data_IF_391507471473
#
_entry.id   IF_391507471473
#
_cell.length_a   1.000
_cell.length_b   1.000
_cell.length_c   1.000
_cell.angle_alpha   90.00
_cell.angle_beta   90.00
_cell.angle_gamma   90.00
#
_symmetry.space_group_name_H-M   'P 1'
#
loop_
_entity.id
_entity.type
_entity.pdbx_description
1 polymer ?
#
# COMPACT_ATOMS: atom_id res chain seq x y z
N UNK A 1 15.85 -12.91 7.32
CA UNK A 1 16.57 -11.87 7.53
C UNK A 1 18.00 -11.72 7.88
N UNK A 2 18.92 -11.83 7.11
CA UNK A 2 20.93 -11.38 7.54
C UNK A 2 21.55 -12.22 6.88
N UNK A 3 22.62 -11.77 6.62
CA UNK A 3 22.86 -12.55 5.98
C UNK A 3 24.07 -13.54 6.53
N UNK A 4 24.33 -13.27 7.83
CA UNK A 4 24.59 -14.11 9.09
C UNK A 4 23.63 -14.72 10.14
N UNK A 5 22.81 -14.28 10.26
CA UNK A 5 21.56 -14.63 11.23
C UNK A 5 20.95 -15.69 10.88
N UNK A 6 20.65 -16.80 11.99
CA UNK A 6 20.08 -18.09 11.57
C UNK A 6 18.18 -17.54 10.90
N UNK A 7 18.08 -17.94 9.72
CA UNK A 7 16.58 -17.31 8.90
C UNK A 7 15.40 -17.12 9.59
N UNK A 8 15.20 -16.09 10.54
CA UNK A 8 13.78 -16.53 11.10
C UNK A 8 12.13 -16.18 10.18
N UNK A 9 11.46 -17.60 10.76
CA UNK A 9 10.26 -17.64 9.65
C UNK A 9 9.37 -16.35 10.77
N UNK A 10 8.70 -15.66 10.09
CA UNK A 10 8.08 -14.20 10.32
C UNK A 10 6.27 -14.48 9.75
N UNK A 11 6.17 -14.93 8.79
CA UNK A 11 4.57 -15.46 8.12
C UNK A 11 4.96 -17.02 8.25
N UNK A 12 3.64 -17.59 8.78
CA UNK A 12 3.39 -19.11 9.50
C UNK A 12 2.28 -19.47 8.99
N UNK A 13 2.00 -19.59 7.23
CA UNK A 13 1.28 -20.34 6.97
C UNK A 13 -0.14 -19.33 6.69
N UNK A 14 0.27 -17.62 6.64
CA UNK A 14 -1.10 -17.16 6.38
C UNK A 14 -1.63 -17.34 4.86
N UNK A 15 -3.22 -17.09 5.15
CA UNK A 15 -3.92 -17.39 4.02
C UNK A 15 -5.09 -16.15 3.91
N UNK A 16 -4.76 -14.93 2.74
CA UNK A 16 -5.93 -14.18 2.66
C UNK A 16 -6.27 -13.86 1.28
N UNK A 17 -7.25 -13.62 0.98
CA UNK A 17 -7.98 -13.49 -0.27
C UNK A 17 -8.52 -11.54 -0.13
N UNK A 18 -8.37 -11.31 -1.16
CA UNK A 18 -8.96 -9.48 -1.15
C UNK A 18 -9.29 -9.66 -2.93
N UNK A 19 -10.96 -9.92 -2.87
CA UNK A 19 -11.18 -9.92 -4.18
C UNK A 19 -11.00 -8.26 -4.96
N UNK A 20 -11.38 -8.31 -6.01
CA UNK A 20 -11.37 -7.48 -6.76
C UNK A 20 -12.41 -6.80 -6.19
N UNK A 21 -12.75 -4.95 -6.26
CA UNK A 21 -13.80 -4.08 -5.76
C UNK A 21 -14.03 -3.88 -4.16
N UNK A 22 -13.07 -4.73 -3.45
CA UNK A 22 -13.20 -4.94 -1.86
C UNK A 22 -11.99 -4.50 -1.67
N UNK A 23 -12.12 -3.88 -0.01
CA UNK A 23 -10.84 -2.88 0.74
C UNK A 23 -11.03 -3.86 1.70
N UNK A 24 -9.19 -4.65 2.41
CA UNK A 24 -9.77 -5.27 3.08
C UNK A 24 -8.38 -4.40 4.05
N UNK A 25 -8.77 -4.55 5.72
CA UNK A 25 -7.85 -4.39 6.46
C UNK A 25 -6.91 -5.28 7.48
N UNK A 26 -5.70 -5.08 7.49
CA UNK A 26 -4.84 -5.87 8.40
C UNK A 26 -4.54 -4.81 9.73
N UNK A 27 -5.13 -5.55 10.81
CA UNK A 27 -4.31 -5.03 12.57
C UNK A 27 -3.96 -6.03 12.76
N UNK A 28 -3.26 -5.41 13.44
CA UNK A 28 -1.89 -6.84 14.22
C UNK A 28 -0.82 -5.98 15.24
N UNK A 29 -0.68 -6.57 16.34
CA UNK A 29 0.55 -6.05 17.46
C UNK A 29 1.50 -6.04 16.72
N UNK A 30 2.78 -5.11 16.63
CA UNK A 30 4.21 -4.82 16.08
C UNK A 30 4.72 -6.15 16.45
N UNK A 31 5.63 -6.10 15.24
CA UNK A 31 5.90 -7.71 14.88
C UNK A 31 5.10 -9.14 14.21
N UNK A 32 4.15 -8.53 14.24
CA UNK A 32 3.09 -10.10 13.89
C UNK A 32 3.35 -10.48 11.97
N UNK A 33 4.13 -9.42 11.59
CA UNK A 33 4.49 -9.98 9.81
C UNK A 33 3.98 -9.06 9.35
N UNK A 34 3.01 -7.53 9.61
CA UNK A 34 2.17 -6.84 8.52
C UNK A 34 2.78 -6.00 7.02
N UNK A 35 4.03 -6.01 7.55
CA UNK A 35 5.28 -5.38 6.59
C UNK A 35 6.05 -5.78 6.30
N UNK A 36 6.14 -7.15 6.61
CA UNK A 36 6.82 -8.27 5.88
C UNK A 36 5.69 -9.26 4.67
N UNK A 37 4.51 -9.10 5.00
CA UNK A 37 3.48 -9.32 4.11
C UNK A 37 3.34 -8.46 3.19
N UNK A 38 3.75 -7.46 3.12
CA UNK A 38 3.64 -6.03 1.78
C UNK A 38 5.22 -6.18 1.52
N UNK A 39 6.22 -6.71 1.78
CA UNK A 39 7.20 -7.07 1.31
C UNK A 39 7.34 -8.04 0.41
N UNK A 40 6.78 -9.18 0.98
CA UNK A 40 6.64 -10.40 0.16
C UNK A 40 6.54 -10.32 -0.79
N UNK A 41 5.30 -9.47 -0.69
CA UNK A 41 3.82 -9.43 -2.11
C UNK A 41 4.48 -8.45 -3.09
N UNK A 42 5.59 -7.29 -2.75
CA UNK A 42 5.95 -6.76 -3.56
C UNK A 42 7.51 -7.09 -4.22
N UNK A 43 8.23 -8.31 -3.65
CA UNK A 43 8.75 -8.78 -3.68
C UNK A 43 10.78 -8.23 -3.59
N UNK A 44 10.24 -7.40 -2.28
CA UNK A 44 11.11 -7.06 -1.92
C UNK A 44 12.55 -8.15 -1.50
N UNK A 45 13.66 -7.78 -1.79
CA UNK A 45 14.92 -8.29 -1.47
C UNK A 45 15.26 -8.73 -0.13
N UNK A 46 15.86 -9.88 0.46
CA UNK A 46 15.75 -9.91 1.57
C UNK A 46 15.11 -11.09 2.61
N UNK A 47 13.72 -11.46 1.74
CA UNK A 47 12.81 -12.13 2.40
C UNK A 47 12.79 -13.56 1.53
N UNK A 48 12.65 -14.33 2.08
CA UNK A 48 12.59 -16.25 1.49
C UNK A 48 11.02 -16.38 1.49
N UNK A 49 10.68 -16.73 0.21
CA UNK A 49 9.05 -17.66 0.52
C UNK A 49 9.69 -19.29 0.14
N UNK A 50 9.68 -19.88 1.72
CA UNK A 50 9.81 -21.31 1.89
C UNK A 50 8.82 -22.36 1.45
N UNK A 51 7.41 -21.35 1.03
CA UNK A 51 6.40 -22.85 0.76
C UNK A 51 5.15 -21.41 0.42
N UNK A 52 3.89 -21.93 0.05
CA UNK A 52 2.66 -21.25 -0.40
C UNK A 52 2.71 -20.86 -1.69
N UNK A 53 1.84 -20.01 -1.78
CA UNK A 53 1.73 -19.17 -2.99
C UNK A 53 1.10 -17.85 -3.38
N UNK A 54 1.35 -16.72 -3.99
CA UNK A 54 0.38 -15.31 -4.19
C UNK A 54 0.19 -15.23 -5.34
N UNK A 55 -0.63 -15.08 -5.35
CA UNK A 55 -1.35 -14.54 -7.32
C UNK A 55 -2.18 -13.25 -7.05
N UNK A 56 -2.07 -13.04 -8.24
CA UNK A 56 -2.77 -11.51 -9.00
C UNK A 56 -3.27 -11.65 -9.81
N UNK A 57 -4.97 -11.68 -9.72
CA UNK A 57 -5.33 -12.33 -10.85
C UNK A 57 -5.44 -13.69 -11.84
N UNK A 58 -5.02 -14.61 -11.06
CA UNK A 58 -4.57 -15.61 -11.16
C UNK A 58 -3.21 -16.32 -12.01
N UNK A 59 -2.50 -15.37 -11.75
CA UNK A 59 -1.09 -15.33 -12.11
C UNK A 59 -0.04 -15.60 -10.66
N UNK A 60 0.99 -16.31 -10.82
CA UNK A 60 1.99 -15.83 -9.68
C UNK A 60 2.78 -14.57 -9.75
N UNK A 61 3.12 -14.89 -8.89
CA UNK A 61 3.70 -13.31 -8.55
C UNK A 61 4.99 -13.56 -7.65
N UNK A 62 4.89 -14.67 -6.88
CA UNK A 62 6.18 -14.85 -6.21
C UNK A 62 7.54 -15.00 -7.18
N UNK A 63 7.83 -15.50 -7.82
CA UNK A 63 8.83 -15.69 -8.98
C UNK A 63 8.71 -14.21 -9.68
N UNK A 64 8.42 -13.31 -9.78
CA UNK A 64 8.32 -12.42 -10.23
C UNK A 64 9.19 -11.16 -9.81
N UNK A 65 10.32 -10.59 -10.46
CA UNK A 65 10.74 -9.45 -9.93
C UNK A 65 10.17 -8.12 -9.49
N UNK A 66 10.34 -7.20 -8.32
CA UNK A 66 9.29 -6.00 -8.35
C UNK A 66 8.95 -5.35 -9.14
N UNK A 67 9.70 -4.73 -10.09
CA UNK A 67 9.27 -4.28 -11.51
C UNK A 67 8.26 -4.94 -12.55
N UNK A 68 8.25 -6.19 -12.41
CA UNK A 68 7.08 -6.92 -13.04
C UNK A 68 6.04 -6.89 -12.48
N UNK A 69 6.18 -6.92 -11.04
CA UNK A 69 4.99 -7.17 -10.20
C UNK A 69 4.17 -5.60 -10.10
N UNK A 70 4.88 -4.60 -10.04
CA UNK A 70 4.49 -3.36 -10.37
C UNK A 70 4.05 -2.85 -11.93
N UNK A 71 4.55 -3.62 -12.75
CA UNK A 71 4.08 -3.64 -14.29
C UNK A 71 2.58 -4.07 -14.28
N UNK A 72 2.55 -5.96 -13.26
CA UNK A 72 1.24 -5.82 -13.45
C UNK A 72 0.11 -5.52 -12.77
N UNK A 73 0.22 -4.08 -12.10
CA UNK A 73 -0.20 -3.37 -11.26
C UNK A 73 -0.53 -3.30 -9.48
N UNK A 74 0.24 -4.01 -9.22
CA UNK A 74 0.82 -4.21 -7.66
C UNK A 74 1.45 -2.35 -7.12
N UNK A 75 1.13 -2.05 -6.47
CA UNK A 75 1.94 -0.63 -5.82
C UNK A 75 1.57 -0.72 -4.34
N UNK A 76 2.89 -0.44 -3.68
CA UNK A 76 2.82 -0.35 -2.25
C UNK A 76 2.98 1.12 -1.48
N UNK A 77 2.41 1.90 -0.95
CA UNK A 77 2.34 2.88 -0.30
C UNK A 77 3.12 2.54 1.17
N UNK A 78 4.67 3.14 1.25
CA UNK A 78 5.64 3.30 2.18
C UNK A 78 5.25 3.59 3.30
N UNK A 79 5.46 2.46 4.73
CA UNK A 79 5.72 3.05 6.26
C UNK A 79 6.27 4.81 6.00
N UNK A 80 7.46 4.54 5.67
CA UNK A 80 8.61 5.63 5.26
C UNK A 80 8.93 6.13 3.70
N UNK A 81 8.21 6.82 3.05
CA UNK A 81 8.69 7.38 1.70
C UNK A 81 9.90 7.89 1.44
N UNK A 82 10.76 6.96 0.51
CA UNK A 82 12.33 7.18 0.34
C UNK A 82 12.18 8.39 -0.23
N UNK A 83 13.42 9.49 -0.22
CA UNK A 83 14.31 10.75 -0.99
C UNK A 83 14.67 10.12 -2.22
N UNK A 84 14.71 10.48 -3.27
CA UNK A 84 15.33 10.36 -4.18
C UNK A 84 15.93 11.79 -5.40
N UNK A 85 16.80 12.24 -4.30
CA UNK A 85 17.75 13.45 -4.91
C UNK A 85 18.06 13.33 -6.42
N UNK A 86 17.71 14.70 -7.08
CA UNK A 86 17.93 14.97 -8.60
C UNK A 86 17.12 14.71 -9.42
N UNK A 87 15.85 13.47 -9.08
CA UNK A 87 14.90 13.81 -9.92
C UNK A 87 13.68 14.03 -9.40
N UNK A 88 12.68 14.63 -10.66
CA UNK A 88 11.70 15.43 -10.16
C UNK A 88 10.43 14.49 -10.05
N UNK A 89 9.62 15.04 -9.18
CA UNK A 89 8.57 13.99 -8.78
C UNK A 89 7.74 13.90 -10.30
N UNK A 90 7.71 14.60 -11.28
CA UNK A 90 7.18 14.47 -12.76
C UNK A 90 7.52 13.71 -13.57
N UNK A 91 9.13 13.58 -14.03
CA UNK A 91 9.71 13.17 -14.37
C UNK A 91 9.90 11.27 -14.20
N UNK A 92 9.70 11.70 -12.35
CA UNK A 92 9.90 9.88 -11.79
C UNK A 92 8.10 9.48 -12.65
N UNK A 93 7.06 10.17 -12.12
CA UNK A 93 6.05 9.47 -12.11
C UNK A 93 6.00 9.50 -13.62
N UNK A 94 5.99 9.94 -14.45
CA UNK A 94 6.36 9.66 -16.19
C UNK A 94 6.72 8.97 -16.45
N UNK A 95 7.92 8.76 -16.32
CA UNK A 95 8.80 7.01 -16.50
C UNK A 95 8.62 5.98 -15.99
N UNK A 96 7.92 5.83 -14.64
CA UNK A 96 7.38 4.69 -13.92
C UNK A 96 5.87 4.50 -14.82
N UNK A 97 5.28 5.63 -15.06
CA UNK A 97 4.09 5.02 -16.24
C UNK A 97 4.41 4.72 -17.06
N UNK A 98 5.33 5.37 -18.30
CA UNK A 98 5.76 4.54 -19.53
C UNK A 98 6.48 3.06 -19.43
N UNK A 99 7.11 3.02 -17.99
CA UNK A 99 8.01 1.49 -18.32
C UNK A 99 6.92 0.50 -17.90
N UNK A 100 5.97 0.74 -17.24
CA UNK A 100 5.00 -0.26 -16.86
C UNK A 100 3.91 -0.30 -18.20
N UNK A 101 3.26 0.41 -18.62
CA UNK A 101 3.05 0.71 -20.24
C UNK A 101 4.03 -0.34 -21.57
N UNK A 102 4.68 -0.01 -21.10
CA UNK A 102 6.28 -0.75 -22.21
C UNK A 102 5.70 -2.01 -21.74
N UNK A 103 6.24 -2.10 -20.69
CA UNK A 103 5.94 -3.72 -20.21
C UNK A 103 4.42 -4.67 -20.32
N UNK A 104 3.11 -4.26 -20.83
CA UNK A 104 1.91 -4.06 -20.82
C UNK A 104 1.94 -4.26 -22.30
N UNK A 105 2.81 -3.82 -23.09
CA UNK A 105 2.70 -3.40 -24.76
C UNK A 105 1.36 -2.31 -24.81
N UNK A 106 1.40 -1.60 -24.53
CA UNK A 106 0.87 -0.66 -24.45
C UNK A 106 1.48 1.30 -24.96
N UNK A 107 0.95 1.75 -25.51
CA UNK A 107 1.84 2.75 -26.05
C UNK A 107 1.86 3.75 -24.63
N UNK A 108 3.12 4.70 -25.15
CA UNK A 108 3.52 5.86 -24.11
C UNK A 108 2.59 6.84 -23.76
N UNK A 109 2.24 7.23 -22.81
CA UNK A 109 1.21 8.00 -22.33
C UNK A 109 2.23 9.66 -23.02
N UNK A 110 0.85 10.42 -23.51
CA UNK A 110 1.51 11.07 -24.46
C UNK A 110 1.61 12.45 -23.46
N UNK A 111 2.71 13.28 -23.98
CA UNK A 111 2.77 14.74 -23.07
C UNK A 111 1.54 15.41 -22.41
N UNK A 112 0.82 15.86 -23.23
CA UNK A 112 -0.62 16.68 -23.13
C UNK A 112 -1.34 15.73 -21.72
N UNK A 113 -1.70 14.34 -22.71
CA UNK A 113 -2.53 13.72 -21.44
C UNK A 113 -1.82 13.31 -19.91
N UNK A 114 -0.26 13.35 -19.93
CA UNK A 114 0.30 12.93 -18.78
C UNK A 114 0.36 14.48 -17.74
N UNK A 115 0.49 15.58 -18.26
CA UNK A 115 0.28 17.02 -17.99
C UNK A 115 -1.03 17.01 -17.58
N UNK A 116 -2.20 16.88 -18.25
CA UNK A 116 -3.28 17.00 -17.48
C UNK A 116 -4.14 16.43 -16.78
N UNK A 117 -3.37 14.87 -16.78
CA UNK A 117 -4.03 13.87 -15.60
C UNK A 117 -3.38 14.54 -14.04
N UNK A 118 -2.16 14.74 -14.79
CA UNK A 118 -1.31 15.22 -13.12
C UNK A 118 -2.20 16.55 -12.72
N UNK A 119 -2.01 17.79 -13.31
CA UNK A 119 -2.88 18.56 -12.89
C UNK A 119 -4.11 18.12 -12.30
N UNK A 120 -4.71 17.29 -12.40
CA UNK A 120 -6.03 16.91 -11.60
C UNK A 120 -5.89 16.25 -10.70
N UNK A 121 -5.43 15.15 -10.57
CA UNK A 121 -4.87 14.95 -9.02
C UNK A 121 -4.07 15.56 -8.39
N UNK A 122 -2.99 16.60 -8.90
CA UNK A 122 -2.43 17.78 -7.96
C UNK A 122 -3.51 18.26 -6.94
N UNK A 123 -4.57 18.74 -7.82
CA UNK A 123 -5.90 20.18 -7.36
C UNK A 123 -6.41 18.97 -6.10
N UNK A 124 -6.75 17.62 -6.63
CA UNK A 124 -7.32 16.72 -5.79
C UNK A 124 -7.09 16.38 -4.44
N UNK A 125 -5.38 16.40 -4.42
CA UNK A 125 -4.68 16.33 -3.11
C UNK A 125 -3.85 17.49 -2.46
N UNK A 126 -4.84 18.73 -3.36
CA UNK A 126 -3.77 19.86 -2.83
C UNK A 126 -2.74 19.90 -2.84
N UNK A 127 -1.79 19.52 -3.41
CA UNK A 127 -0.48 19.65 -4.14
C UNK A 127 -0.25 21.04 -4.43
N UNK A 128 1.15 21.77 -4.39
CA UNK A 128 1.41 22.90 -5.15
C UNK A 128 1.80 21.90 -6.56
N UNK A 129 1.74 22.65 -7.77
CA UNK A 129 2.45 22.35 -8.90
C UNK A 129 3.94 22.73 -8.77
N UNK A 130 4.49 23.45 -8.08
CA UNK A 130 5.64 23.59 -7.74
C UNK A 130 6.64 22.40 -6.79
N UNK A 131 5.73 21.58 -5.99
CA UNK A 131 6.15 20.53 -5.33
C UNK A 131 6.31 19.21 -6.20
N UNK A 132 5.84 19.28 -7.69
CA UNK A 132 6.06 18.02 -8.88
C UNK A 132 7.09 18.69 -9.21
N UNK A 133 7.80 19.39 -9.41
CA UNK A 133 9.05 19.70 -9.89
C UNK A 133 10.01 19.94 -9.18
N UNK A 134 9.93 19.29 -7.98
CA UNK A 134 11.27 19.33 -7.02
C UNK A 134 11.45 17.36 -6.73
N UNK A 135 12.47 17.75 -6.31
CA UNK A 135 13.34 15.98 -6.27
C UNK A 135 12.19 15.38 -5.46
N UNK A 136 11.88 14.06 -5.58
CA UNK A 136 11.06 12.95 -4.61
C UNK A 136 11.43 13.03 -3.31
N UNK A 137 10.54 13.53 -2.86
CA UNK A 137 10.58 13.52 -1.04
C UNK A 137 11.44 14.53 -0.75
N UNK A 138 12.38 15.43 -1.48
CA UNK A 138 13.50 16.31 -1.00
C UNK A 138 13.19 16.97 -0.31
N UNK A 139 12.87 16.98 1.52
CA UNK A 139 12.59 18.35 1.82
C UNK A 139 11.20 18.53 2.13
N UNK A 140 10.53 17.47 2.04
CA UNK A 140 8.98 17.20 2.29
C UNK A 140 9.13 17.21 3.86
N UNK A 141 7.73 17.74 4.42
CA UNK A 141 7.13 17.26 5.54
C UNK A 141 6.84 15.86 5.62
N UNK A 142 6.38 15.35 6.55
CA UNK A 142 5.76 13.92 6.29
C UNK A 142 4.34 13.93 5.44
N UNK A 143 3.41 14.95 5.91
CA UNK A 143 2.41 15.29 5.10
C UNK A 143 2.37 15.32 3.80
N UNK A 144 3.06 16.38 3.46
CA UNK A 144 3.34 16.41 2.08
C UNK A 144 4.06 15.01 1.85
N UNK A 145 4.94 14.75 1.66
CA UNK A 145 5.52 12.97 1.24
C UNK A 145 4.27 12.24 0.95
N UNK A 146 3.21 12.37 2.23
CA UNK A 146 2.27 10.73 2.10
C UNK A 146 1.03 11.34 0.76
N UNK A 147 1.10 12.57 1.05
CA UNK A 147 0.10 13.28 -0.20
C UNK A 147 0.92 13.67 -1.45
N UNK A 148 2.14 13.04 -1.78
CA UNK A 148 3.07 12.58 -3.02
C UNK A 148 2.79 11.53 -3.13
N UNK A 149 2.94 10.51 -2.38
CA UNK A 149 2.57 9.09 -2.36
C UNK A 149 1.29 8.45 -2.92
N UNK A 150 -0.24 9.27 -2.38
CA UNK A 150 -1.05 9.29 -3.25
C UNK A 150 -1.17 10.06 -4.71
N UNK A 151 -0.49 10.57 -4.70
CA UNK A 151 -0.53 11.24 -6.30
C UNK A 151 0.31 10.31 -6.84
N UNK A 152 1.86 9.32 -6.74
CA UNK A 152 2.07 8.58 -7.29
C UNK A 152 1.08 7.15 -7.53
N UNK A 153 0.13 6.94 -6.31
CA UNK A 153 -0.75 6.09 -6.80
C UNK A 153 -1.77 6.39 -7.65
N UNK A 154 -1.93 7.34 -7.47
CA UNK A 154 -3.26 7.81 -8.58
C UNK A 154 -2.81 7.83 -10.29
N UNK A 155 -1.79 8.25 -10.13
CA UNK A 155 -0.95 8.43 -11.70
C UNK A 155 -0.87 6.91 -12.41
N UNK A 156 -0.42 6.43 -11.11
CA UNK A 156 -0.09 4.65 -11.54
C UNK A 156 -1.54 3.49 -12.19
N UNK A 157 -2.18 4.32 -11.41
CA UNK A 157 -3.68 3.66 -11.77
C UNK A 157 -3.67 2.09 -11.27
N UNK A 158 -2.82 1.15 -9.94
CA UNK A 158 -2.97 0.03 -9.99
C UNK A 158 -4.10 -0.50 -10.12
N UNK A 159 -3.86 -2.16 -10.04
CA UNK A 159 -4.53 -2.65 -9.70
C UNK A 159 -5.45 -3.37 -8.31
N UNK A 160 -3.91 -3.59 -7.70
CA UNK A 160 -4.02 -4.01 -6.50
C UNK A 160 -3.06 -3.01 -5.55
N UNK A 161 -3.33 -1.94 -4.29
CA UNK A 161 -2.89 -1.45 -3.41
C UNK A 161 -2.53 -2.11 -2.40
N UNK A 162 -1.22 -1.75 -1.71
CA UNK A 162 -1.09 -2.21 -0.88
C UNK A 162 -0.46 -1.20 0.13
N UNK A 163 -1.07 -0.64 1.29
CA UNK A 163 -1.19 0.72 2.19
C UNK A 163 -0.46 0.07 3.52
N UNK A 164 0.62 0.35 3.77
CA UNK A 164 1.15 -0.09 4.80
C UNK A 164 1.58 1.09 5.86
N UNK A 165 0.85 1.29 6.69
CA UNK A 165 0.93 2.55 7.89
C UNK A 165 0.77 3.57 7.21
N UNK A 166 0.17 4.07 6.46
CA UNK A 166 0.31 5.44 5.68
C UNK A 166 -0.49 7.02 6.30
N UNK A 167 -1.14 6.06 8.06
CA UNK A 167 -1.47 7.24 8.62
C UNK A 167 -0.89 7.53 9.20
N UNK A 168 0.52 6.94 9.49
CA UNK A 168 1.58 7.23 10.53
C UNK A 168 1.99 8.98 10.76
N UNK A 169 2.11 8.95 11.94
CA UNK A 169 2.70 10.88 11.81
C UNK A 169 1.95 11.86 11.25
N UNK A 170 0.85 11.44 10.56
CA UNK A 170 0.14 12.41 9.93
C UNK A 170 -1.09 13.04 11.02
N UNK A 171 -1.35 14.24 10.48
CA UNK A 171 -2.47 15.44 11.45
C UNK A 171 -3.74 14.93 10.88
N UNK A 172 -5.12 15.67 11.04
CA UNK A 172 -6.42 15.09 10.88
C UNK A 172 -6.35 15.43 9.54
N UNK A 173 -5.77 16.41 9.15
CA UNK A 173 -6.22 17.03 7.76
C UNK A 173 -5.60 16.12 6.60
N UNK A 174 -3.91 15.96 7.26
CA UNK A 174 -3.23 15.36 6.15
C UNK A 174 -4.22 13.42 6.13
N UNK A 175 -4.58 13.42 7.43
CA UNK A 175 -4.41 11.93 7.00
C UNK A 175 -6.29 11.67 6.53
N UNK A 176 -7.18 12.62 6.25
CA UNK A 176 -8.66 12.92 5.91
C UNK A 176 -7.95 13.21 3.98
N UNK A 177 -7.21 13.98 3.68
CA UNK A 177 -7.01 14.22 2.44
C UNK A 177 -6.36 13.02 1.53
N UNK A 178 -5.41 11.93 2.52
CA UNK A 178 -4.71 10.34 2.08
C UNK A 178 -5.97 9.89 2.09
N UNK A 179 -7.16 9.70 2.81
CA UNK A 179 -8.40 8.75 3.09
C UNK A 179 -8.91 8.88 1.75
N UNK A 180 -9.43 10.36 1.45
CA UNK A 180 -10.23 10.80 0.09
C UNK A 180 -9.47 10.42 -1.14
N UNK A 181 -8.28 10.77 -1.19
CA UNK A 181 -7.74 9.80 -2.57
C UNK A 181 -7.45 8.10 -2.27
N UNK A 182 -7.38 7.62 -1.13
CA UNK A 182 -7.75 5.89 -1.63
C UNK A 182 -9.12 5.88 -1.99
N UNK A 183 -10.44 6.44 -1.16
CA UNK A 183 -11.21 7.00 -1.58
C UNK A 183 -12.03 6.66 -3.10
N UNK A 184 -11.21 7.84 -3.85
CA UNK A 184 -11.53 8.24 -4.79
C UNK A 184 -10.61 7.08 -6.45
N UNK A 185 -9.64 6.19 -5.37
CA UNK A 185 -9.32 5.07 -6.18
C UNK A 185 -10.19 3.75 -6.20
N UNK A 186 -11.05 3.69 -5.31
CA UNK A 186 -12.10 2.85 -5.40
C UNK A 186 -12.59 2.27 -6.31
N UNK A 187 -12.81 0.90 -7.10
CA UNK A 187 -13.17 0.95 -8.77
C UNK A 187 -13.44 -0.81 -8.24
N UNK A 188 -14.39 -1.28 -9.07
CA UNK A 188 -14.62 -3.04 -9.10
C UNK A 188 -13.84 -3.80 -9.47
N UNK A 189 -13.10 -3.24 -10.27
CA UNK A 189 -11.45 -3.84 -10.52
C UNK A 189 -10.13 -3.72 -9.90
N UNK A 190 -10.62 -3.30 -8.73
CA UNK A 190 -9.33 -3.16 -7.50
C UNK A 190 -9.70 -3.48 -6.42
N UNK A 191 -8.56 -4.38 -6.13
CA UNK A 191 -8.48 -4.66 -4.45
C UNK A 191 -7.68 -4.31 -3.69
N UNK A 192 -7.24 -3.44 -2.58
CA UNK A 192 -6.90 -2.18 -1.61
C UNK A 192 -7.26 -3.61 -0.61
N UNK A 193 -5.56 -3.40 0.08
CA UNK A 193 -5.20 -3.90 1.09
C UNK A 193 -4.63 -2.71 2.39
N UNK A 194 -5.09 -2.13 3.03
CA UNK A 194 -5.18 -1.45 4.45
C UNK A 194 -4.24 -1.94 5.70
N UNK A 195 -2.92 -1.66 5.76
CA UNK A 195 -2.37 -2.11 7.14
C UNK A 195 -2.15 -1.17 8.10
N UNK A 196 -2.89 -0.86 9.09
CA UNK A 196 -2.72 0.30 9.88
C UNK A 196 -2.97 -0.13 11.65
N UNK A 197 -2.27 0.24 12.70
CA UNK A 197 -2.79 0.62 13.86
C UNK A 197 -3.75 0.95 14.52
N UNK A 198 -4.64 1.87 13.78
CA UNK A 198 -5.29 2.98 14.32
C UNK A 198 -6.71 2.94 13.41
N UNK A 199 -7.76 2.94 13.98
CA UNK A 199 -9.41 2.74 14.11
C UNK A 199 -9.37 4.18 12.86
N UNK A 200 -8.89 5.06 13.33
CA UNK A 200 -9.19 6.46 13.12
C UNK A 200 -8.81 6.57 11.04
N UNK A 201 -7.78 5.92 10.79
CA UNK A 201 -8.26 5.65 9.51
C UNK A 201 -9.40 5.03 8.62
N UNK A 202 -9.70 3.77 9.36
CA UNK A 202 -10.53 3.34 8.57
C UNK A 202 -11.91 3.63 9.05
N UNK A 203 -12.37 4.49 9.85
CA UNK A 203 -13.21 5.09 9.74
C UNK A 203 -13.32 6.39 8.96
N UNK A 204 -12.43 6.80 7.98
CA UNK A 204 -12.81 7.35 6.41
C UNK A 204 -12.25 6.41 5.76
N UNK A 205 -11.63 5.20 5.09
CA UNK A 205 -11.78 4.53 4.50
C UNK A 205 -12.93 3.28 4.13
N UNK A 206 -13.75 2.81 5.67
CA UNK A 206 -14.07 1.77 5.61
C UNK A 206 -13.94 0.40 5.14
N UNK A 207 -13.39 -0.45 5.66
CA UNK A 207 -13.65 -1.51 4.85
C UNK A 207 -14.07 -2.45 5.06
N UNK A 208 -13.95 -3.30 4.11
CA UNK A 208 -15.15 -4.73 4.01
C UNK A 208 -14.82 -5.76 4.69
N UNK A 209 -13.50 -6.03 5.11
CA UNK A 209 -13.67 -6.79 6.17
C UNK A 209 -11.96 -6.44 6.73
N UNK A 210 -11.88 -6.65 8.22
CA UNK A 210 -10.70 -6.16 9.28
C UNK A 210 -10.08 -8.04 9.64
N UNK A 211 -9.03 -8.32 9.60
CA UNK A 211 -7.82 -9.32 9.71
C UNK A 211 -7.29 -8.82 10.77
N UNK A 212 -7.00 -9.43 11.46
CA UNK A 212 -6.21 -10.13 12.74
C UNK A 212 -4.99 -10.78 12.43
N UNK A 213 -3.75 -9.75 12.23
CA UNK A 213 -2.70 -10.80 12.01
C UNK A 213 -1.82 -10.89 13.60
N UNK A 214 -1.40 -11.79 13.94
CA UNK A 214 -0.65 -12.36 14.91
C UNK A 214 -0.17 -13.57 14.64
N UNK A 215 1.44 -13.30 14.97
CA UNK A 215 2.13 -14.53 15.03
C UNK A 215 2.81 -14.87 13.58
N UNK A 216 2.55 -14.07 12.74
CA UNK A 216 2.49 -14.49 11.42
C UNK A 216 1.54 -14.96 10.63
N UNK A 217 -0.08 -15.40 11.32
CA UNK A 217 -1.04 -16.08 10.80
C UNK A 217 -2.45 -14.68 10.78
N UNK A 218 -2.89 -14.87 9.97
CA UNK A 218 -4.35 -14.06 10.43
C UNK A 218 -5.42 -15.31 11.40
N UNK A 219 -5.94 -15.01 12.55
CA UNK A 219 -6.27 -15.47 13.62
C UNK A 219 -7.72 -15.34 13.68
N UNK A 220 -8.39 -14.09 13.50
CA UNK A 220 -9.56 -13.18 12.94
C UNK A 220 -9.86 -12.42 12.26
N UNK A 221 -11.30 -12.52 11.39
CA UNK A 221 -11.58 -12.05 10.36
C UNK A 221 -12.89 -11.42 10.62
N UNK A 222 -13.58 -10.46 10.76
CA UNK A 222 -14.81 -10.31 10.68
C UNK A 222 -15.07 -8.79 9.72
N UNK A 223 -15.89 -8.02 10.15
CA UNK A 223 -16.49 -6.50 9.57
C UNK A 223 -15.57 -5.73 10.09
N UNK A 224 -16.01 -4.10 9.44
CA UNK A 224 -15.37 -3.03 10.08
C UNK A 224 -15.59 -2.74 12.09
N UNK A 225 -16.54 -3.41 12.27
CA UNK A 225 -16.77 -3.75 14.00
C UNK A 225 -15.75 -4.22 14.09
N UNK A 226 -15.00 -5.19 13.64
CA UNK A 226 -13.52 -6.14 14.67
C UNK A 226 -12.53 -5.14 14.84
N UNK A 227 -12.18 -3.32 14.10
CA UNK A 227 -11.41 -2.45 14.16
C UNK A 227 -11.73 -1.82 15.48
N UNK A 228 -13.09 -1.53 15.34
CA UNK A 228 -13.31 -1.36 17.40
C UNK A 228 -13.20 -1.77 18.10
N UNK A 229 -13.65 -3.11 17.93
CA UNK A 229 -13.72 -3.78 19.21
C UNK A 229 -12.14 -3.95 19.88
N UNK A 230 -10.88 -3.85 18.64
CA UNK A 230 -9.39 -4.20 18.91
C UNK A 230 -9.29 -2.78 19.48
N UNK A 231 -9.58 -1.71 19.23
CA UNK A 231 -9.69 -0.67 19.94
C UNK A 231 -10.44 -0.70 21.55
N UNK A 232 -10.85 -1.19 21.67
CA UNK A 232 -11.57 -0.91 23.09
C UNK A 232 -10.75 -2.00 23.95
N UNK A 233 -11.23 -3.44 23.31
CA UNK A 233 -10.11 -4.35 23.83
C UNK A 233 -9.03 -4.76 24.26
N UNK A 234 -8.06 -4.14 23.11
CA UNK A 234 -7.32 -4.44 22.76
C UNK A 234 -7.06 -5.31 21.95
N UNK A 235 -5.65 -5.85 21.63
CA UNK A 235 -5.39 -7.33 20.92
C UNK A 235 -5.63 -8.84 21.84
N UNK A 236 -4.78 -8.64 23.01
CA UNK A 236 -5.38 -9.41 24.07
C UNK A 236 -6.64 -9.66 24.30
N UNK A 237 -7.35 -9.32 24.50
CA UNK A 237 -9.31 -9.21 25.32
C UNK A 237 -9.79 -9.83 23.74
N UNK A 238 -9.26 -9.40 22.59
CA UNK A 238 -9.79 -9.79 20.60
C UNK A 238 -9.33 -11.10 20.88
N UNK A 239 -7.68 -11.70 21.24
CA UNK A 239 -6.97 -12.62 20.98
C UNK A 239 -6.93 -13.70 21.93
N UNK A 240 -8.07 -13.61 23.45
CA UNK A 240 -8.16 -14.55 24.40
C UNK A 240 -9.57 -15.39 24.09
N UNK A 241 -10.84 -14.38 22.93
CA UNK A 241 -11.75 -15.37 22.66
C UNK A 241 -11.23 -16.48 21.62
N UNK A 242 -10.41 -16.42 21.46
CA UNK A 242 -9.70 -17.83 20.30
C UNK A 242 -9.00 -18.73 20.91
N UNK A 243 -8.36 -18.63 21.83
CA UNK A 243 -7.57 -19.91 22.23
C UNK A 243 -8.33 -21.07 23.15
#
# INVERSE_FOLDING_TARGET
VGEDAEAKTILNGLTLDVPAGEVHAIMGPNGAGKSTLSYVLTGRSGYEVTGGSATLNGEDILDMEPEARAAKGIFLSFQYPIEIPGVPVMTFVRTAINAQRKVRGEAEMSAPDFIKKSRDVAKMLNLDAEMLKRPVNVGFSGGEKKRLEIYQMMMLEPKFLILDETDSGLDIDALKTVADGVNAMRDPSRGMLVITHYQRLLDYIKPDKVHVLAKGQIIKTGGPELALRLEQEGYDGVLGEAA
#
